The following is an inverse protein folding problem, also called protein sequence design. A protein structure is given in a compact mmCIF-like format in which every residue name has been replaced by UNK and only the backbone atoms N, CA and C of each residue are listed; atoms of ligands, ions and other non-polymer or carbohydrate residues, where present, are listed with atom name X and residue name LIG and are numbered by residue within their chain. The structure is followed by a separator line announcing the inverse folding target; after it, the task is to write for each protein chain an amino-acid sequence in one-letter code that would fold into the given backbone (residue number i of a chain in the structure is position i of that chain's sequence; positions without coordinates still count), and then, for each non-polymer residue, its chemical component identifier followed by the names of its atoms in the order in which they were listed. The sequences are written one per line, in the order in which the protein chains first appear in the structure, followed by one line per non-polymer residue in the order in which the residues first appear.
data_IF_792408588248
#
_entry.id   IF_792408588248
#
_cell.length_a   1.000
_cell.length_b   1.000
_cell.length_c   1.000
_cell.angle_alpha   90.00
_cell.angle_beta   90.00
_cell.angle_gamma   90.00
#
_symmetry.space_group_name_H-M   'P 1'
#
loop_
_entity.id
_entity.type
_entity.pdbx_description
1 polymer ?
#
# COMPACT_ATOMS: atom_id res chain seq x y z
N UNK A 1 30.56 6.41 18.65
CA UNK A 1 30.23 6.83 17.37
C UNK A 1 28.73 7.54 17.19
N UNK A 2 28.21 8.24 17.61
CA UNK A 2 26.34 8.46 17.49
C UNK A 2 26.44 8.76 15.83
N UNK A 3 25.42 7.06 15.82
CA UNK A 3 24.58 7.25 14.08
C UNK A 3 24.23 8.82 14.03
N UNK A 4 24.65 9.47 13.17
CA UNK A 4 23.64 10.37 12.62
C UNK A 4 22.32 10.05 12.07
N UNK A 5 21.22 10.52 13.08
CA UNK A 5 20.25 10.30 12.82
C UNK A 5 19.68 11.53 11.35
N UNK A 6 19.22 10.51 10.73
CA UNK A 6 19.14 11.39 9.47
C UNK A 6 18.35 12.55 9.84
N UNK A 7 18.80 13.36 8.93
CA UNK A 7 18.00 15.12 9.55
C UNK A 7 16.48 15.05 8.94
N UNK A 8 15.43 15.02 9.58
CA UNK A 8 14.64 15.68 8.80
C UNK A 8 14.48 16.71 7.79
N UNK A 9 13.26 16.22 6.74
CA UNK A 9 13.40 17.50 5.43
C UNK A 9 13.32 18.68 5.86
N UNK A 10 14.19 19.57 5.67
CA UNK A 10 13.47 21.16 6.20
C UNK A 10 12.54 21.50 5.91
N UNK A 11 11.52 22.07 6.25
CA UNK A 11 10.02 22.37 6.06
C UNK A 11 10.21 23.49 5.16
N UNK A 12 9.82 23.60 3.93
CA UNK A 12 9.85 24.38 3.05
C UNK A 12 7.97 24.89 2.76
N UNK A 13 7.51 26.40 2.89
CA UNK A 13 6.30 26.36 2.48
C UNK A 13 6.20 26.27 0.94
N UNK A 14 4.57 25.20 0.48
CA UNK A 14 4.50 25.16 -0.67
C UNK A 14 3.91 26.05 -2.04
N UNK A 15 4.23 25.93 -2.90
CA UNK A 15 4.28 26.91 -3.83
C UNK A 15 3.37 26.08 -5.63
N UNK A 16 3.37 27.02 -6.09
CA UNK A 16 2.98 26.30 -7.81
C UNK A 16 3.58 25.41 -8.22
N UNK A 17 5.21 25.86 -8.03
CA UNK A 17 6.14 25.11 -8.54
C UNK A 17 6.65 23.81 -8.03
N UNK A 18 6.57 23.76 -6.36
CA UNK A 18 6.65 22.95 -5.63
C UNK A 18 5.42 22.64 -4.49
N UNK A 19 4.26 22.01 -4.79
CA UNK A 19 3.43 21.98 -4.04
C UNK A 19 3.77 20.91 -3.22
N UNK A 20 3.26 21.09 -2.07
CA UNK A 20 2.86 19.74 -0.76
C UNK A 20 1.91 19.27 -1.51
N UNK A 21 1.91 17.73 -1.46
CA UNK A 21 1.62 16.39 -1.75
C UNK A 21 1.32 15.45 -1.17
N UNK A 22 -0.20 15.74 -0.64
CA UNK A 22 -0.82 15.10 0.47
C UNK A 22 -1.71 13.72 -0.42
N UNK A 23 -1.30 13.35 -1.26
CA UNK A 23 -2.53 12.43 -2.35
C UNK A 23 -1.80 11.43 -3.15
N UNK A 24 -0.69 10.95 -2.72
CA UNK A 24 0.05 9.73 -3.80
C UNK A 24 0.58 8.70 -2.20
N UNK A 25 0.29 9.16 -1.33
CA UNK A 25 0.83 8.04 0.02
C UNK A 25 2.27 7.95 0.17
N UNK A 26 2.91 8.91 -0.53
CA UNK A 26 4.51 8.56 -0.33
C UNK A 26 4.88 8.75 1.12
N UNK A 27 6.42 8.10 1.05
CA UNK A 27 7.27 8.95 2.47
C UNK A 27 7.66 9.55 2.37
N UNK A 28 7.18 11.05 2.75
CA UNK A 28 7.63 12.25 2.90
C UNK A 28 9.11 12.42 3.57
N UNK A 29 9.83 11.75 4.22
CA UNK A 29 11.30 11.65 4.66
C UNK A 29 12.01 11.67 3.35
N UNK A 30 11.57 10.59 1.84
CA UNK A 30 12.72 10.89 1.13
C UNK A 30 13.31 9.38 1.28
N UNK A 31 13.81 9.03 0.18
CA UNK A 31 15.00 7.57 0.27
C UNK A 31 16.39 8.36 1.56
N UNK A 32 16.68 7.81 2.51
CA UNK A 32 17.82 7.38 3.00
C UNK A 32 19.05 8.15 2.51
N UNK A 33 20.11 9.02 3.02
CA UNK A 33 21.43 9.54 2.53
C UNK A 33 21.88 7.94 2.25
N UNK A 34 22.14 6.52 2.99
CA UNK A 34 22.89 5.70 2.59
C UNK A 34 22.36 4.96 1.36
N UNK A 35 20.95 5.53 0.96
CA UNK A 35 20.34 4.48 0.05
C UNK A 35 20.45 5.56 -1.36
N UNK A 36 20.37 6.65 -1.53
CA UNK A 36 21.48 7.51 -2.19
C UNK A 36 22.87 7.03 -2.67
N UNK A 37 23.72 7.28 -1.90
CA UNK A 37 24.87 6.70 -2.05
C UNK A 37 24.92 5.49 -2.48
N UNK A 38 24.32 4.55 -2.14
CA UNK A 38 24.15 3.46 -2.63
C UNK A 38 24.04 2.88 -3.93
N UNK A 39 22.49 4.02 -4.51
CA UNK A 39 22.03 4.66 -5.96
C UNK A 39 23.12 4.92 -7.14
N UNK A 40 24.31 5.71 -6.37
CA UNK A 40 25.64 6.54 -7.25
C UNK A 40 26.76 5.54 -7.17
N UNK A 41 26.64 4.34 -6.03
CA UNK A 41 27.56 3.73 -6.61
C UNK A 41 27.52 2.27 -7.92
N UNK A 42 26.01 2.18 -7.44
CA UNK A 42 25.40 0.78 -8.27
C UNK A 42 25.21 1.32 -9.92
N UNK A 43 25.33 3.13 -10.06
CA UNK A 43 25.02 3.35 -11.45
C UNK A 43 26.17 3.17 -11.97
N UNK A 44 27.56 3.16 -11.84
CA UNK A 44 28.37 2.84 -12.71
C UNK A 44 28.55 1.42 -13.35
N UNK A 45 27.73 0.40 -12.63
CA UNK A 45 27.80 -0.53 -13.32
C UNK A 45 26.15 -0.44 -13.84
N UNK A 46 25.34 0.15 -14.56
CA UNK A 46 24.25 0.38 -15.26
C UNK A 46 24.60 -0.49 -16.84
N UNK A 47 25.60 -0.78 -17.23
CA UNK A 47 25.53 -1.55 -18.65
C UNK A 47 25.59 -2.56 -18.44
N UNK A 48 25.29 -3.40 -17.11
CA UNK A 48 25.48 -4.81 -16.76
C UNK A 48 24.10 -5.59 -16.41
N UNK A 49 23.76 -6.33 -16.46
CA UNK A 49 22.56 -6.99 -15.79
C UNK A 49 22.97 -7.40 -14.41
N UNK A 50 21.87 -7.45 -13.73
CA UNK A 50 22.27 -7.21 -11.90
C UNK A 50 21.91 -8.79 -11.60
N UNK A 51 22.54 -10.08 -12.58
CA UNK A 51 22.57 -11.38 -11.97
C UNK A 51 22.48 -11.74 -10.44
N UNK A 52 23.78 -11.05 -10.06
CA UNK A 52 24.36 -11.45 -8.60
C UNK A 52 23.78 -11.06 -7.28
N UNK A 53 23.36 -9.51 -7.76
CA UNK A 53 22.52 -8.25 -7.01
C UNK A 53 21.07 -9.22 -6.59
N UNK A 54 20.53 -9.52 -7.85
CA UNK A 54 18.69 -9.83 -7.98
C UNK A 54 19.27 -11.32 -6.74
N UNK A 55 20.14 -12.60 -6.92
CA UNK A 55 20.08 -13.51 -5.86
C UNK A 55 20.37 -12.76 -4.64
N UNK A 56 21.54 -11.75 -4.48
CA UNK A 56 21.85 -11.33 -3.07
C UNK A 56 20.55 -10.87 -2.74
N UNK A 57 20.02 -9.96 -3.49
CA UNK A 57 19.06 -9.37 -2.34
C UNK A 57 17.66 -10.09 -2.53
N UNK A 58 17.05 -10.60 -3.01
CA UNK A 58 16.04 -11.66 -2.79
C UNK A 58 16.21 -12.74 -1.58
N UNK A 59 18.01 -13.21 -1.44
CA UNK A 59 18.20 -13.61 -0.20
C UNK A 59 17.98 -13.07 1.09
N UNK A 60 18.11 -11.57 1.02
CA UNK A 60 18.09 -10.85 2.14
C UNK A 60 16.45 -10.71 2.45
N UNK A 61 15.77 -10.36 1.76
CA UNK A 61 14.46 -10.04 1.42
C UNK A 61 13.80 -11.23 1.85
N UNK A 62 14.33 -12.37 1.24
CA UNK A 62 13.50 -13.70 2.07
C UNK A 62 13.34 -13.53 3.23
N UNK A 63 14.76 -13.67 4.00
CA UNK A 63 15.35 -13.24 5.28
C UNK A 63 14.47 -12.54 6.33
N UNK A 64 14.44 -11.37 5.35
CA UNK A 64 13.78 -10.43 6.43
C UNK A 64 11.90 -10.85 6.48
N UNK A 65 11.37 -11.54 5.53
CA UNK A 65 10.38 -11.84 5.50
C UNK A 65 9.98 -13.24 6.16
N UNK A 66 10.95 -13.88 6.26
CA UNK A 66 11.06 -15.34 7.10
C UNK A 66 10.41 -16.32 6.13
N UNK A 67 10.79 -15.93 4.85
CA UNK A 67 10.46 -17.39 4.15
C UNK A 67 11.49 -17.90 3.18
N UNK A 68 11.58 -18.61 2.13
CA UNK A 68 12.45 -18.82 1.36
C UNK A 68 12.71 -18.52 0.40
N UNK A 69 14.07 -17.85 -0.45
CA UNK A 69 13.87 -17.15 -1.78
C UNK A 69 13.27 -17.15 -2.82
N UNK A 70 12.59 -19.17 -2.58
CA UNK A 70 11.77 -19.25 -3.87
C UNK A 70 10.32 -19.17 -3.84
N UNK A 71 9.98 -18.49 -2.58
CA UNK A 71 9.03 -18.12 -2.07
C UNK A 71 8.90 -16.88 -2.76
N UNK A 72 9.61 -16.13 -3.06
CA UNK A 72 9.45 -14.18 -3.37
C UNK A 72 9.72 -14.25 -4.87
N UNK A 73 8.83 -13.17 -5.35
CA UNK A 73 8.78 -12.79 -6.66
C UNK A 73 9.03 -11.62 -6.96
N UNK A 74 10.01 -10.64 -7.11
CA UNK A 74 10.17 -9.49 -7.44
C UNK A 74 9.83 -8.89 -8.66
N UNK A 75 9.03 -7.73 -8.75
CA UNK A 75 8.34 -6.89 -9.78
C UNK A 75 8.81 -5.62 -9.84
N UNK A 76 8.36 -5.06 -10.88
CA UNK A 76 7.96 -3.66 -10.90
C UNK A 76 7.32 -3.00 -10.84
N UNK A 77 7.55 -2.43 -9.05
CA UNK A 77 6.09 -1.93 -8.36
C UNK A 77 4.98 -2.82 -7.82
N UNK A 78 4.25 -2.62 -7.08
CA UNK A 78 2.92 -4.19 -6.73
C UNK A 78 1.68 -3.88 -7.87
N UNK A 79 1.80 -2.60 -8.83
CA UNK A 79 0.84 -2.87 -9.55
C UNK A 79 1.22 -4.12 -10.93
N UNK A 80 2.42 -4.52 -11.20
CA UNK A 80 3.12 -5.81 -11.91
C UNK A 80 2.64 -6.75 -10.88
N UNK A 81 2.56 -7.06 -9.86
CA UNK A 81 2.38 -8.04 -8.90
C UNK A 81 0.94 -8.24 -9.11
N UNK A 82 0.16 -7.24 -8.71
CA UNK A 82 -1.48 -7.07 -8.77
C UNK A 82 -1.56 -7.82 -10.17
N UNK A 83 -1.42 -7.47 -11.56
CA UNK A 83 -1.58 -7.75 -13.17
C UNK A 83 -0.87 -9.37 -13.04
N UNK A 84 0.02 -9.24 -12.98
CA UNK A 84 0.22 -10.58 -12.96
C UNK A 84 -0.11 -11.70 -12.65
N UNK A 85 -0.31 -11.65 -10.96
CA UNK A 85 -1.28 -12.51 -10.35
C UNK A 85 -2.83 -12.84 -10.49
N UNK A 86 -3.63 -11.69 -11.53
CA UNK A 86 -4.75 -12.01 -11.87
C UNK A 86 -4.73 -12.78 -13.13
N UNK A 87 -3.79 -12.44 -13.65
CA UNK A 87 -3.31 -13.56 -15.46
C UNK A 87 -3.05 -14.59 -14.84
N UNK A 88 -2.14 -15.31 -13.75
CA UNK A 88 -2.20 -16.11 -13.38
C UNK A 88 -2.76 -17.04 -13.02
N UNK A 89 -3.71 -16.27 -12.23
CA UNK A 89 -4.52 -17.60 -11.47
C UNK A 89 -6.03 -17.69 -12.24
N UNK A 90 -5.91 -16.43 -13.46
CA UNK A 90 -8.22 -16.34 -13.74
C UNK A 90 -7.84 -17.55 -14.65
N UNK A 91 -8.85 -18.16 -15.06
CA UNK A 91 -9.50 -19.37 -16.00
C UNK A 91 -10.11 -17.99 -16.68
N UNK A 92 -11.08 -18.98 -17.97
CA UNK A 92 -12.14 -18.53 -18.47
C UNK A 92 -13.61 -18.60 -18.33
N UNK A 93 -13.58 -18.80 -16.82
CA UNK A 93 -14.47 -18.73 -15.79
C UNK A 93 -14.15 -17.97 -14.68
N UNK A 94 -13.57 -16.67 -14.39
CA UNK A 94 -13.27 -16.47 -13.39
C UNK A 94 -14.03 -15.12 -13.14
N UNK A 95 -14.46 -14.90 -11.37
CA UNK A 95 -14.64 -13.39 -11.40
C UNK A 95 -13.92 -12.97 -9.77
N UNK A 96 -13.78 -11.86 -10.28
CA UNK A 96 -12.93 -11.23 -8.89
C UNK A 96 -14.28 -10.51 -7.85
N UNK A 97 -13.47 -11.00 -6.48
CA UNK A 97 -14.29 -10.48 -5.54
C UNK A 97 -13.82 -9.52 -4.60
N UNK A 98 -14.34 -8.32 -4.24
CA UNK A 98 -14.03 -7.33 -3.32
C UNK A 98 -14.84 -6.42 -2.97
N UNK A 99 -14.41 -5.62 -1.91
CA UNK A 99 -15.13 -4.20 -1.34
C UNK A 99 -15.28 -2.97 -2.38
N UNK A 100 -16.12 -2.99 -2.26
CA UNK A 100 -16.76 -1.63 -3.59
C UNK A 100 -16.05 -0.38 -3.17
N UNK A 101 -15.51 -0.51 -1.81
CA UNK A 101 -14.52 1.00 -1.64
C UNK A 101 -12.94 0.10 -1.57
N UNK A 102 -11.91 0.28 -1.99
CA UNK A 102 -10.71 -0.39 -2.46
C UNK A 102 -9.32 0.08 -3.02
N UNK A 103 -8.69 -0.01 -3.42
CA UNK A 103 -7.57 0.10 -4.30
C UNK A 103 -7.93 -0.39 -5.68
N UNK A 104 -8.03 0.61 -6.60
CA UNK A 104 -8.72 0.21 -7.81
C UNK A 104 -7.79 -1.08 -8.78
N UNK A 105 -6.80 -1.03 -8.96
CA UNK A 105 -5.97 -1.94 -9.72
C UNK A 105 -6.32 -3.08 -9.82
N UNK A 106 -6.81 -3.87 -9.25
CA UNK A 106 -7.28 -5.18 -9.25
C UNK A 106 -8.75 -5.54 -10.23
N UNK A 107 -9.34 -4.77 -9.69
CA UNK A 107 -10.72 -4.13 -10.73
C UNK A 107 -10.31 -4.06 -12.18
N UNK A 108 -9.42 -2.69 -12.18
CA UNK A 108 -9.03 -2.53 -13.53
C UNK A 108 -8.25 -3.86 -14.58
N UNK A 109 -7.86 -4.33 -13.65
CA UNK A 109 -6.86 -5.61 -14.35
C UNK A 109 -7.90 -6.30 -14.91
N UNK A 110 -8.63 -6.76 -13.58
CA UNK A 110 -9.93 -7.65 -14.09
C UNK A 110 -10.85 -7.59 -15.27
N UNK A 111 -11.26 -6.18 -15.54
CA UNK A 111 -12.30 -5.89 -16.30
C UNK A 111 -11.22 -5.61 -17.89
N UNK A 112 -9.69 -5.46 -17.73
CA UNK A 112 -9.06 -5.44 -19.35
C UNK A 112 -8.97 -6.95 -19.42
N UNK A 113 -9.01 -7.94 -18.88
CA UNK A 113 -8.99 -9.33 -18.79
C UNK A 113 -10.43 -9.89 -19.05
N UNK A 114 -11.42 -9.02 -19.50
CA UNK A 114 -12.69 -9.64 -19.05
C UNK A 114 -13.40 -10.78 -18.09
N UNK A 115 -12.69 -10.05 -17.09
CA UNK A 115 -12.84 -10.67 -16.05
C UNK A 115 -14.12 -9.80 -15.00
N UNK A 116 -15.35 -10.31 -14.96
CA UNK A 116 -16.71 -10.10 -14.09
C UNK A 116 -16.01 -9.29 -12.10
N UNK A 117 -16.44 -8.22 -11.76
CA UNK A 117 -15.80 -7.79 -11.05
C UNK A 117 -17.27 -7.65 -10.22
N UNK A 118 -17.15 -8.38 -8.84
CA UNK A 118 -17.96 -8.41 -8.02
C UNK A 118 -17.92 -7.49 -6.90
N UNK A 119 -18.28 -6.35 -6.85
CA UNK A 119 -18.25 -5.33 -5.90
C UNK A 119 -19.39 -5.60 -4.54
N UNK A 120 -18.71 -5.93 -3.42
CA UNK A 120 -19.17 -6.16 -1.93
C UNK A 120 -19.31 -4.64 -1.52
N UNK A 121 -20.97 -4.33 -1.11
CA UNK A 121 -20.98 -3.20 -0.11
C UNK A 121 -20.08 -3.31 1.19
N UNK A 122 -19.51 -2.12 1.66
CA UNK A 122 -18.99 -1.54 3.10
C UNK A 122 -20.04 -1.60 4.09
N UNK A 123 -19.71 -2.45 5.17
CA UNK A 123 -20.12 -1.98 6.56
C UNK A 123 -20.33 -0.83 6.79
N UNK A 124 -20.69 -0.61 7.95
CA UNK A 124 -20.70 0.75 9.11
C UNK A 124 -19.30 1.02 9.19
N UNK A 125 -19.64 2.62 8.89
CA UNK A 125 -17.95 3.61 8.89
C UNK A 125 -16.71 2.93 7.86
N UNK A 126 -17.18 2.31 6.72
CA UNK A 126 -16.69 1.84 5.65
C UNK A 126 -15.92 0.78 5.67
N UNK A 127 -16.39 0.01 7.22
CA UNK A 127 -15.06 -1.30 7.30
C UNK A 127 -15.72 -1.82 6.10
N UNK A 128 -14.47 -3.08 5.92
CA UNK A 128 -14.87 -4.51 5.03
C UNK A 128 -15.20 -5.14 5.82
N UNK A 129 -17.02 -5.29 4.93
CA UNK A 129 -17.52 -6.51 5.57
C UNK A 129 -17.44 -7.56 4.93
N UNK A 130 -16.37 -8.43 6.07
CA UNK A 130 -15.58 -9.79 5.90
C UNK A 130 -16.64 -11.05 5.35
N UNK A 131 -17.73 -10.99 6.26
CA UNK A 131 -19.28 -12.58 6.28
C UNK A 131 -19.76 -11.70 4.83
N UNK A 132 -19.98 -10.38 4.44
CA UNK A 132 -20.32 -9.95 2.84
C UNK A 132 -20.09 -10.83 1.93
N UNK A 133 -18.61 -10.63 1.88
CA UNK A 133 -17.25 -11.26 0.90
C UNK A 133 -17.69 -12.15 1.12
N UNK A 134 -17.35 -13.00 1.79
CA UNK A 134 -17.25 -14.76 1.63
C UNK A 134 -18.41 -15.41 1.35
N UNK A 135 -20.01 -14.72 1.82
CA UNK A 135 -21.17 -14.81 1.15
C UNK A 135 -21.06 -15.14 -0.49
N UNK A 136 -20.54 -13.49 -0.98
CA UNK A 136 -20.79 -13.71 -2.30
C UNK A 136 -19.59 -14.71 -3.04
N UNK A 137 -18.35 -15.03 -2.64
CA UNK A 137 -17.56 -15.27 -2.97
C UNK A 137 -17.89 -16.95 -3.13
N UNK A 138 -18.37 -17.40 -1.93
CA UNK A 138 -19.32 -18.51 -1.71
C UNK A 138 -20.10 -18.64 -2.83
N UNK A 139 -21.02 -18.21 -3.41
CA UNK A 139 -22.11 -18.20 -4.04
C UNK A 139 -21.19 -17.89 -5.49
N UNK A 140 -20.63 -16.96 -5.78
CA UNK A 140 -19.67 -17.15 -6.80
C UNK A 140 -19.04 -18.65 -7.43
N UNK A 141 -18.46 -18.83 -6.53
CA UNK A 141 -17.76 -20.32 -6.55
C UNK A 141 -18.39 -21.78 -6.68
N UNK A 142 -19.76 -21.69 -6.87
CA UNK A 142 -20.19 -22.24 -7.63
C UNK A 142 -20.72 -23.09 -8.84
N UNK A 143 -19.85 -21.75 -9.55
CA UNK A 143 -20.14 -22.07 -10.80
C UNK A 143 -18.68 -21.23 -11.33
N UNK A 144 -18.08 -20.31 -11.23
CA UNK A 144 -16.60 -19.60 -11.05
C UNK A 144 -15.68 -20.06 -10.54
N UNK A 145 -14.46 -19.67 -11.18
CA UNK A 145 -13.14 -19.52 -10.32
C UNK A 145 -13.49 -18.13 -9.58
N UNK A 146 -12.62 -17.63 -8.34
CA UNK A 146 -12.92 -16.71 -7.61
C UNK A 146 -11.68 -16.46 -7.36
N UNK A 147 -11.42 -15.37 -7.23
CA UNK A 147 -10.41 -14.34 -6.88
C UNK A 147 -11.10 -13.06 -5.80
N UNK A 148 -10.45 -13.11 -4.63
CA UNK A 148 -10.60 -12.47 -3.33
C UNK A 148 -9.67 -11.25 -3.49
N UNK A 149 -9.90 -10.37 -3.89
CA UNK A 149 -8.65 -9.16 -3.57
C UNK A 149 -9.24 -8.41 -2.22
N UNK A 150 -8.01 -8.37 -1.40
CA UNK A 150 -8.37 -7.61 -0.15
C UNK A 150 -7.09 -6.77 -0.24
N UNK A 151 -7.61 -5.96 0.33
CA UNK A 151 -6.48 -4.51 0.75
C UNK A 151 -6.34 -4.52 2.01
N UNK A 152 -4.93 -4.77 2.64
CA UNK A 152 -5.47 -4.57 4.26
C UNK A 152 -4.05 -4.43 5.00
N UNK A 153 -3.47 -2.94 5.51
CA UNK A 153 -4.64 -2.16 5.74
C UNK A 153 -5.30 -1.59 4.21
N UNK A 154 -6.58 -1.33 4.37
CA UNK A 154 -7.41 -0.67 3.11
C UNK A 154 -6.96 0.85 2.74
N UNK A 155 -6.78 0.44 1.34
CA UNK A 155 -7.04 2.13 0.84
C UNK A 155 -8.24 2.78 0.28
N UNK A 156 -8.88 3.44 -0.05
CA UNK A 156 -8.44 4.42 0.78
C UNK A 156 -9.36 4.68 2.34
N UNK A 157 -9.48 4.22 2.91
CA UNK A 157 -10.26 3.78 4.09
C UNK A 157 -9.54 4.08 5.26
N UNK A 158 -7.88 3.49 5.02
CA UNK A 158 -6.90 3.30 6.06
C UNK A 158 -7.35 2.72 7.11
N UNK A 159 -8.46 1.38 7.15
CA UNK A 159 -8.82 1.12 8.34
C UNK A 159 -7.93 -0.63 8.50
N UNK A 160 -7.92 -1.20 9.37
CA UNK A 160 -7.42 -3.00 8.82
C UNK A 160 -8.58 -3.55 9.22
N UNK A 161 -8.68 -4.73 8.41
CA UNK A 161 -10.08 -5.97 8.57
C UNK A 161 -9.66 -6.83 9.98
N UNK A 162 -10.58 -7.88 10.04
CA UNK A 162 -9.99 -8.25 11.31
C UNK A 162 -8.69 -9.65 10.75
N UNK A 163 -7.88 -10.09 11.15
CA UNK A 163 -6.90 -10.59 10.98
C UNK A 163 -7.27 -12.22 10.97
N UNK A 164 -8.13 -12.68 12.24
CA UNK A 164 -8.61 -13.74 12.59
C UNK A 164 -9.49 -14.34 11.82
N UNK A 165 -10.19 -13.43 11.20
CA UNK A 165 -11.32 -13.91 10.65
C UNK A 165 -10.68 -13.74 8.91
N UNK A 166 -10.00 -13.49 8.23
CA UNK A 166 -9.35 -13.71 7.27
C UNK A 166 -8.29 -14.90 6.94
N UNK A 167 -7.75 -14.93 8.26
CA UNK A 167 -7.15 -16.53 8.34
C UNK A 167 -7.57 -17.97 8.58
N UNK A 168 -8.72 -17.28 9.04
CA UNK A 168 -10.27 -18.60 9.44
C UNK A 168 -10.89 -19.23 7.60
N UNK A 169 -10.97 -18.00 7.06
CA UNK A 169 -11.27 -18.20 5.77
C UNK A 169 -10.79 -18.86 5.22
N UNK A 170 -9.21 -18.30 4.49
CA UNK A 170 -8.18 -18.34 3.63
C UNK A 170 -7.93 -20.13 4.08
N UNK A 171 -7.63 -20.65 5.98
CA UNK A 171 -7.40 -21.62 6.45
C UNK A 171 -8.46 -22.97 5.81
N UNK A 172 -9.94 -22.27 5.84
CA UNK A 172 -10.91 -23.46 5.40
C UNK A 172 -10.93 -23.72 3.99
N UNK A 173 -9.53 -23.09 3.14
CA UNK A 173 -9.55 -23.66 1.45
C UNK A 173 -10.45 -23.94 1.26
N UNK A 174 -11.56 -22.86 0.87
CA UNK A 174 -12.94 -22.71 -0.04
C UNK A 174 -12.61 -22.92 -1.40
N UNK A 175 -13.64 -24.10 -1.92
CA UNK A 175 -13.50 -24.36 -3.40
C UNK A 175 -13.36 -23.70 -4.54
N UNK A 176 -12.51 -23.54 -5.28
CA UNK A 176 -12.18 -22.46 -6.41
C UNK A 176 -12.09 -21.05 -5.82
N UNK A 177 -11.46 -21.11 -5.18
CA UNK A 177 -11.02 -19.70 -4.78
C UNK A 177 -9.74 -19.57 -4.23
N UNK A 178 -8.96 -18.18 -4.97
CA UNK A 178 -7.93 -17.52 -4.16
C UNK A 178 -7.59 -16.34 -3.99
N UNK A 179 -7.08 -16.20 -2.82
CA UNK A 179 -7.13 -14.82 -1.86
C UNK A 179 -5.89 -14.35 -2.60
N UNK A 180 -5.49 -12.75 -3.29
CA UNK A 180 -5.02 -12.14 -3.39
C UNK A 180 -4.71 -10.57 -2.26
N UNK A 181 -3.60 -11.32 -1.12
CA UNK A 181 -3.71 -9.75 0.19
C UNK A 181 -2.87 -9.39 -0.52
N UNK A 182 -3.10 -7.99 -0.55
CA UNK A 182 -2.44 -6.52 -0.80
C UNK A 182 -2.15 -5.97 0.76
N UNK A 183 -0.71 -5.89 0.65
CA UNK A 183 -0.42 -5.91 2.40
C UNK A 183 0.38 -4.12 1.78
N UNK A 184 0.62 -3.31 1.38
CA UNK A 184 1.44 -2.27 0.79
C UNK A 184 1.38 -1.37 2.00
N UNK A 185 0.54 -1.31 3.06
CA UNK A 185 0.69 -0.20 4.49
C UNK A 185 0.62 -1.17 5.39
N UNK A 186 0.98 -2.75 5.38
CA UNK A 186 1.03 -3.17 6.75
C UNK A 186 2.27 -2.87 7.48
N UNK A 187 3.43 -2.62 7.00
CA UNK A 187 4.73 -1.95 8.09
C UNK A 187 3.86 -0.29 8.90
N UNK A 188 3.42 0.08 8.84
CA UNK A 188 2.66 1.27 9.28
C UNK A 188 2.18 0.66 10.50
N UNK A 189 1.17 -0.43 10.57
CA UNK A 189 0.51 -0.88 11.33
C UNK A 189 0.85 -0.60 12.67
N UNK A 190 0.19 -0.49 13.91
CA UNK A 190 0.57 -0.27 15.08
C UNK A 190 -0.68 -1.25 16.30
N UNK A 191 -1.91 -1.63 15.58
CA UNK A 191 -2.65 -1.96 16.32
C UNK A 191 -2.09 -3.86 16.46
N UNK A 192 -1.64 -4.20 17.71
CA UNK A 192 -0.67 -5.33 17.97
C UNK A 192 -1.60 -6.72 17.45
N UNK A 193 -3.21 -6.57 17.32
CA UNK A 193 -4.32 -8.06 16.66
C UNK A 193 -4.15 -8.15 14.93
N UNK A 194 -3.68 -6.82 14.60
CA UNK A 194 -3.27 -7.36 12.87
C UNK A 194 -2.01 -8.38 12.83
N UNK A 195 -1.99 -9.44 11.74
CA UNK A 195 -1.28 -10.16 11.28
C UNK A 195 -1.37 -10.13 9.86
N UNK A 196 0.04 -10.01 9.78
CA UNK A 196 0.36 -10.26 7.83
C UNK A 196 -0.13 -11.48 7.33
N UNK A 197 -0.51 -11.90 6.31
CA UNK A 197 -0.82 -13.32 5.65
C UNK A 197 0.41 -14.13 5.30
N UNK A 198 1.39 -13.47 5.27
CA UNK A 198 2.57 -13.99 4.93
C UNK A 198 2.76 -15.26 5.88
N UNK A 199 2.10 -14.99 7.12
CA UNK A 199 2.18 -16.13 8.14
C UNK A 199 1.56 -17.38 7.62
N UNK A 200 0.54 -17.14 6.95
CA UNK A 200 -0.01 -18.38 6.31
C UNK A 200 1.01 -19.13 5.23
N UNK A 201 1.39 -18.15 4.71
CA UNK A 201 2.59 -18.69 3.68
C UNK A 201 3.75 -19.56 4.07
N UNK A 202 3.98 -19.47 5.24
CA UNK A 202 5.41 -20.05 6.57
C UNK A 202 4.28 -21.31 6.98
N UNK A 203 3.49 -21.37 7.11
CA UNK A 203 2.62 -22.12 7.44
C UNK A 203 2.14 -23.47 6.21
N UNK A 204 2.50 -23.16 4.70
CA UNK A 204 2.46 -23.60 3.92
C UNK A 204 0.93 -23.87 2.83
N UNK A 205 0.29 -23.13 3.02
CA UNK A 205 -1.02 -22.58 2.67
C UNK A 205 -0.79 -22.47 0.79
N UNK A 206 -1.29 -22.53 -0.08
CA UNK A 206 -1.09 -22.45 -1.22
C UNK A 206 -2.23 -21.74 -1.99
N UNK A 207 -3.16 -21.36 -1.46
CA UNK A 207 -4.83 -20.78 -2.03
C UNK A 207 -4.51 -19.28 -1.91
N UNK A 208 -3.07 -18.58 -1.54
CA UNK A 208 -3.12 -17.21 -1.28
C UNK A 208 -1.89 -16.37 -2.03
N UNK A 209 -1.86 -15.36 -1.94
CA UNK A 209 -0.62 -15.05 -2.40
C UNK A 209 -0.63 -13.30 -1.53
N UNK A 210 0.62 -12.91 -1.31
CA UNK A 210 0.57 -11.77 -0.37
C UNK A 210 1.66 -10.44 -1.11
N UNK A 211 0.69 -9.43 -2.05
CA UNK A 211 1.83 -8.55 -2.69
C UNK A 211 2.26 -7.74 -1.65
N UNK A 212 3.65 -7.05 -1.60
CA UNK A 212 4.40 -6.27 -0.98
C UNK A 212 4.42 -4.67 -1.76
N UNK A 213 5.02 -4.01 -1.35
CA UNK A 213 5.99 -3.00 -1.74
C UNK A 213 6.84 -2.50 -1.07
N UNK A 214 8.03 -1.69 -2.58
CA UNK A 214 8.88 -0.86 -1.60
C UNK A 214 8.44 0.51 -1.62
N UNK A 215 7.25 1.30 -2.04
CA UNK A 215 7.02 2.38 -2.63
C UNK A 215 6.35 3.11 -1.64
N UNK A 216 6.34 2.31 -0.20
CA UNK A 216 5.75 3.00 0.82
C UNK A 216 6.45 4.03 1.99
N UNK A 217 6.80 2.32 2.65
CA UNK A 217 7.93 2.67 4.21
C UNK A 217 9.46 2.97 3.79
N UNK A 218 9.48 2.08 2.99
CA UNK A 218 10.62 2.15 2.42
C UNK A 218 10.99 3.48 1.41
N UNK A 219 10.11 4.22 1.11
CA UNK A 219 10.49 5.96 0.73
C UNK A 219 11.00 5.70 -1.00
N UNK A 220 10.57 4.89 -1.79
CA UNK A 220 10.93 3.82 -3.00
C UNK A 220 9.69 4.12 -4.45
N UNK A 221 8.60 5.34 -3.90
CA UNK A 221 8.10 5.15 -5.29
C UNK A 221 8.03 5.15 -6.42
N UNK A 222 8.82 5.84 -6.68
CA UNK A 222 9.86 6.22 -8.16
C UNK A 222 10.50 4.93 -8.27
N UNK A 223 11.23 3.97 -7.75
CA UNK A 223 12.10 3.52 -7.96
C UNK A 223 11.32 2.13 -8.43
N UNK A 224 10.08 1.72 -8.25
CA UNK A 224 9.81 0.76 -9.14
C UNK A 224 9.93 -0.18 -8.75
N UNK A 225 9.94 -0.70 -7.40
CA UNK A 225 9.69 -2.24 -6.76
C UNK A 225 8.79 -2.75 -5.96
N UNK A 226 8.14 -4.02 -6.21
CA UNK A 226 7.49 -4.58 -5.30
C UNK A 226 7.58 -6.02 -5.25
N UNK A 227 6.87 -6.55 -4.68
CA UNK A 227 7.32 -8.46 -4.85
C UNK A 227 6.32 -8.89 -4.19
N UNK A 228 5.96 -10.11 -4.43
CA UNK A 228 4.91 -11.67 -4.20
C UNK A 228 5.73 -12.24 -3.29
N UNK A 229 4.88 -12.78 -2.05
CA UNK A 229 5.03 -13.62 -1.52
C UNK A 229 4.60 -14.75 -1.47
N UNK A 230 4.68 -15.88 -1.40
CA UNK A 230 3.78 -17.32 -2.00
C UNK A 230 4.01 -18.75 -1.48
N UNK A 231 3.47 -19.50 -2.16
CA UNK A 231 3.76 -21.05 -1.83
C UNK A 231 4.87 -20.94 -3.32
N UNK A 232 5.95 -21.94 -3.47
CA UNK A 232 6.69 -22.02 -4.42
C UNK A 232 6.29 -22.12 -5.90
N UNK A 233 4.70 -23.62 -5.51
CA UNK A 233 3.85 -23.30 -7.07
C UNK A 233 3.08 -22.10 -7.56
N UNK A 234 2.99 -21.27 -6.69
CA UNK A 234 2.36 -19.61 -6.59
C UNK A 234 3.08 -19.12 -7.21
N UNK A 235 4.22 -18.59 -6.96
CA UNK A 235 5.16 -18.06 -7.11
C UNK A 235 5.72 -18.29 -8.74
N UNK A 236 5.82 -19.59 -8.74
CA UNK A 236 6.03 -20.03 -10.48
C UNK A 236 5.75 -19.69 -11.15
N UNK A 237 3.69 -19.87 -11.03
CA UNK A 237 2.44 -19.63 -11.99
C UNK A 237 3.10 -18.03 -12.22
N UNK A 238 3.04 -17.36 -11.40
CA UNK A 238 3.18 -16.02 -11.41
C UNK A 238 4.22 -15.32 -12.02
N UNK A 239 5.37 -16.08 -11.68
CA UNK A 239 6.46 -15.54 -12.71
C UNK A 239 6.48 -16.07 -13.88
N UNK A 240 5.38 -16.31 -14.87
CA UNK A 240 5.45 -16.44 -16.27
C UNK A 240 4.42 -15.43 -16.60
N UNK A 241 4.29 -14.78 -15.90
CA UNK A 241 3.34 -13.07 -16.18
C UNK A 241 4.03 -11.93 -15.95
N UNK A 242 5.48 -12.05 -15.36
CA UNK A 242 6.34 -10.86 -14.88
C UNK A 242 7.67 -11.08 -15.73
N UNK A 243 8.12 -9.50 -15.87
CA UNK A 243 9.65 -9.71 -16.93
C UNK A 243 10.51 -10.48 -15.84
N UNK A 244 11.44 -11.02 -16.44
CA UNK A 244 12.62 -11.99 -15.54
C UNK A 244 13.10 -10.77 -14.47
N UNK A 245 13.59 -11.36 -13.40
CA UNK A 245 13.90 -10.64 -12.23
C UNK A 245 15.30 -9.85 -12.61
N UNK A 246 16.11 -10.29 -13.72
CA UNK A 246 17.10 -9.66 -13.88
C UNK A 246 17.25 -8.68 -14.80
N UNK A 247 15.89 -8.40 -14.81
CA UNK A 247 15.25 -7.18 -15.42
C UNK A 247 14.82 -6.19 -14.62
N UNK A 248 15.92 -5.99 -13.28
CA UNK A 248 15.49 -4.88 -12.89
C UNK A 248 16.43 -4.42 -12.54
N UNK A 249 16.17 -2.89 -12.47
CA UNK A 249 17.08 -1.72 -12.04
C UNK A 249 18.48 -2.29 -11.56
N UNK A 250 19.71 -2.37 -11.83
CA UNK A 250 20.66 -2.24 -10.96
C UNK A 250 20.60 -1.20 -9.47
N UNK A 251 20.60 0.17 -9.76
CA UNK A 251 20.23 1.37 -8.75
C UNK A 251 18.89 1.14 -8.14
N UNK A 252 17.82 0.42 -8.43
CA UNK A 252 17.06 0.06 -7.60
C UNK A 252 16.64 -1.13 -7.09
N UNK A 253 17.85 -1.71 -7.10
CA UNK A 253 18.57 -3.18 -6.29
C UNK A 253 19.15 -2.74 -4.94
N UNK A 254 19.82 -1.83 -4.94
CA UNK A 254 21.10 -1.32 -4.68
C UNK A 254 20.59 -0.24 -3.29
N UNK A 255 19.49 0.31 -3.89
CA UNK A 255 18.48 1.17 -2.78
C UNK A 255 17.97 0.43 -1.87
N UNK A 256 17.11 -0.76 -2.77
CA UNK A 256 16.24 -1.44 -1.78
C UNK A 256 17.16 -2.33 -0.46
N UNK A 257 18.14 -2.93 -0.92
CA UNK A 257 18.91 -3.58 -0.12
C UNK A 257 19.42 -2.87 1.00
N UNK A 258 20.08 -1.64 0.55
CA UNK A 258 20.21 -0.46 1.43
C UNK A 258 19.11 0.28 2.64
N UNK A 259 18.01 0.16 2.24
CA UNK A 259 16.56 0.46 3.09
C UNK A 259 15.74 -0.48 3.73
N UNK A 260 16.44 -1.79 3.25
CA UNK A 260 16.31 -3.07 3.57
C UNK A 260 17.20 -3.84 5.02
N UNK A 261 17.74 -3.19 5.00
CA UNK A 261 19.28 -2.81 5.85
C UNK A 261 19.07 -2.19 7.17
N UNK A 262 18.46 -1.07 6.74
CA UNK A 262 18.36 0.48 7.43
C UNK A 262 17.30 0.62 8.52
N UNK A 263 17.52 0.18 9.62
CA UNK A 263 16.40 -0.34 10.66
C UNK A 263 15.96 1.20 11.77
N UNK A 264 17.39 2.22 11.66
CA UNK A 264 16.92 3.71 11.88
C UNK A 264 16.33 4.27 11.36
N UNK A 265 16.42 4.01 9.80
CA UNK A 265 15.39 5.04 8.27
C UNK A 265 13.91 4.45 8.89
N UNK A 266 13.42 2.79 9.06
CA UNK A 266 12.67 2.14 9.16
C UNK A 266 11.92 2.79 10.12
N UNK A 267 12.32 2.86 11.19
CA UNK A 267 11.73 3.70 12.78
C UNK A 267 11.36 4.41 12.71
N UNK A 268 11.86 5.56 11.91
CA UNK A 268 12.08 6.67 12.07
C UNK A 268 10.88 7.01 11.18
N UNK A 269 10.99 7.18 9.55
CA UNK A 269 9.62 6.53 9.18
C UNK A 269 8.30 6.47 9.44
N UNK A 270 8.60 5.68 10.63
CA UNK A 270 7.38 4.46 11.36
C UNK A 270 6.75 5.79 12.60
N UNK A 271 7.64 6.13 13.59
CA UNK A 271 7.62 7.39 14.14
C UNK A 271 7.39 9.09 13.76
N UNK A 272 7.86 9.12 12.62
CA UNK A 272 7.77 10.56 11.84
C UNK A 272 6.16 10.15 11.41
N UNK A 273 5.39 9.15 10.72
CA UNK A 273 4.18 9.07 10.49
C UNK A 273 3.29 9.10 11.67
N UNK A 274 3.92 8.14 12.27
CA UNK A 274 2.86 8.47 13.99
C UNK A 274 2.62 9.62 14.43
N UNK A 275 3.56 10.41 14.49
CA UNK A 275 3.50 12.02 15.02
C UNK A 275 2.91 12.81 14.15
N UNK A 276 2.81 12.45 12.50
CA UNK A 276 2.49 13.12 11.95
C UNK A 276 0.73 13.40 11.89
N UNK A 277 0.58 11.39 11.82
CA UNK A 277 -0.96 11.17 12.15
C UNK A 277 -1.91 11.73 13.58
N UNK A 278 -0.88 11.78 14.78
CA UNK A 278 -1.67 12.60 16.15
C UNK A 278 -2.02 14.20 15.63
N UNK A 279 -0.72 14.59 15.05
CA UNK A 279 -0.98 16.34 14.42
C UNK A 279 -2.31 16.57 13.85
N UNK A 280 -2.50 15.49 13.14
CA UNK A 280 -3.67 15.81 12.09
C UNK A 280 -4.95 15.13 12.84
N UNK A 281 -5.02 14.14 13.81
CA UNK A 281 -6.29 14.21 14.34
C UNK A 281 -6.26 15.05 15.80
N UNK A 282 -5.31 15.78 16.10
CA UNK A 282 -5.73 16.79 17.20
C UNK A 282 -6.41 17.99 16.43
N UNK A 283 -6.31 17.91 15.29
CA UNK A 283 -6.86 19.49 14.57
C UNK A 283 -8.34 19.05 13.92
N UNK A 284 -8.53 17.47 13.90
CA UNK A 284 -9.61 17.06 13.56
C UNK A 284 -10.27 17.18 14.36
N UNK A 285 -10.44 16.76 15.56
CA UNK A 285 -10.72 16.73 16.76
C UNK A 285 -11.61 17.75 17.07
N UNK A 286 -10.51 18.80 17.38
CA UNK A 286 -10.88 20.01 17.41
C UNK A 286 -11.66 21.08 16.73
N UNK A 287 -11.71 20.40 15.31
CA UNK A 287 -12.75 21.09 14.34
C UNK A 287 -13.79 20.15 14.38
N UNK A 288 -13.97 19.33 14.99
CA UNK A 288 -15.36 17.85 14.74
C UNK A 288 -15.44 17.84 13.50
N UNK A 289 -14.59 17.23 12.78
CA UNK A 289 -14.39 16.84 11.26
C UNK A 289 -14.05 15.19 12.02
N UNK A 290 -14.84 14.61 11.67
CA UNK A 290 -15.18 12.71 11.71
C UNK A 290 -13.75 12.39 10.63
N UNK A 291 -13.08 11.07 11.05
CA UNK A 291 -12.36 10.56 10.03
C UNK A 291 -12.28 8.90 10.93
N UNK A 292 -11.82 8.48 9.81
CA UNK A 292 -11.64 6.63 10.24
C UNK A 292 -9.94 6.32 11.18
N UNK A 293 -9.87 5.84 12.09
CA UNK A 293 -8.46 6.10 12.40
C UNK A 293 -7.65 4.94 11.69
N UNK A 294 -6.32 5.52 11.58
CA UNK A 294 -5.76 5.21 10.76
C UNK A 294 -4.41 4.02 11.21
N UNK A 295 -4.57 3.18 10.36
CA UNK A 295 -2.93 1.68 10.37
C UNK A 295 -2.38 2.49 9.14
N UNK A 296 -2.30 3.34 8.70
CA UNK A 296 -1.42 3.76 7.32
C UNK A 296 -0.94 5.03 7.28
N UNK A 297 0.06 5.45 6.31
CA UNK A 297 0.42 6.93 6.14
C UNK A 297 -0.68 7.70 5.44
N UNK A 298 -2.09 7.31 5.48
CA UNK A 298 -3.10 8.65 5.12
C UNK A 298 -4.31 8.27 6.20
N UNK A 299 -5.27 9.15 6.22
CA UNK A 299 -6.42 9.54 7.06
C UNK A 299 -7.67 9.61 5.76
N UNK A 300 -8.73 8.82 6.69
CA UNK A 300 -9.80 9.27 5.60
C UNK A 300 -10.82 9.81 6.38
N UNK A 301 -10.96 11.16 6.05
CA UNK A 301 -11.96 12.42 6.32
C UNK A 301 -13.08 12.81 6.03
N UNK A 302 -13.55 12.78 6.95
CA UNK A 302 -15.26 13.15 6.35
C UNK A 302 -15.91 14.90 6.23
N UNK A 303 -15.57 15.01 5.35
CA UNK A 303 -16.18 16.45 4.61
C UNK A 303 -17.62 16.99 5.17
N UNK A 304 -18.32 16.33 5.11
CA UNK A 304 -20.01 16.29 5.33
C UNK A 304 -20.47 17.57 3.91
N UNK A 305 -19.40 17.25 2.96
CA UNK A 305 -19.83 17.97 1.70
C UNK A 305 -19.29 17.23 0.30
N UNK A 306 -19.32 17.83 -0.17
CA UNK A 306 -18.88 17.52 -1.62
C UNK A 306 -17.30 17.48 -1.81
N UNK A 307 -16.10 16.84 -2.09
CA UNK A 307 -14.57 16.82 -2.04
C UNK A 307 -14.57 17.67 -3.23
N UNK A 308 -15.02 17.80 -4.01
CA UNK A 308 -14.38 18.59 -5.44
C UNK A 308 -14.32 20.22 -5.01
N UNK A 309 -15.21 20.83 -3.61
CA UNK A 309 -14.99 22.40 -3.49
C UNK A 309 -13.57 22.61 -2.20
N UNK A 310 -13.34 21.79 -1.78
CA UNK A 310 -12.53 21.48 -0.70
C UNK A 310 -10.96 21.31 -0.81
N UNK A 311 -10.74 20.32 -2.23
CA UNK A 311 -9.80 19.91 -3.12
C UNK A 311 -9.40 21.47 -3.98
N UNK A 312 -9.59 21.94 -3.96
CA UNK A 312 -9.71 22.75 -5.20
C UNK A 312 -9.58 24.27 -4.58
N UNK A 313 -10.13 24.29 -3.30
CA UNK A 313 -9.24 25.22 -2.27
C UNK A 313 -8.16 24.98 -1.81
N UNK A 314 -7.76 23.59 -1.42
CA UNK A 314 -6.54 23.23 -1.08
C UNK A 314 -5.70 23.27 -2.42
N UNK A 315 -5.48 23.09 -3.58
CA UNK A 315 -4.55 23.40 -4.62
C UNK A 315 -4.26 24.31 -4.75
N UNK A 316 -5.60 25.81 -4.64
CA UNK A 316 -5.11 27.31 -4.55
C UNK A 316 -4.39 27.40 -3.51
N UNK A 317 -3.92 26.91 -2.51
CA UNK A 317 -2.89 27.11 -1.36
C UNK A 317 -1.90 26.38 -1.48
N UNK A 318 -1.63 25.74 -2.71
CA UNK A 318 -0.53 24.41 -3.31
C UNK A 318 -0.07 23.69 -2.42
N UNK A 319 -1.74 22.86 -2.40
CA UNK A 319 -1.81 21.83 -1.01
C UNK A 319 -2.72 20.70 -2.13
N UNK A 320 -2.03 19.30 -2.41
CA UNK A 320 -2.88 18.76 -3.06
C UNK A 320 -3.46 17.57 -2.12
N UNK A 321 -4.66 16.85 -2.43
CA UNK A 321 -5.16 16.03 -1.36
C UNK A 321 -5.65 14.61 -2.25
N UNK A 322 -6.05 13.75 -1.42
CA UNK A 322 -6.18 12.54 -2.84
C UNK A 322 -7.74 12.80 -3.40
N UNK A 323 -7.73 12.11 -4.36
CA UNK A 323 -8.49 11.81 -5.19
C UNK A 323 -9.72 11.47 -4.94
N UNK A 324 -11.31 11.89 -5.65
CA UNK A 324 -12.79 11.08 -5.36
C UNK A 324 -12.07 9.50 -5.34
N UNK A 325 -13.16 8.98 -4.48
CA UNK A 325 -13.00 7.28 -4.15
C UNK A 325 -15.12 6.97 -4.02
N UNK A 326 -15.30 7.08 -4.82
CA UNK A 326 -17.08 6.45 -4.85
C UNK A 326 -17.01 4.92 -4.31
N UNK A 327 -18.17 5.30 -3.48
CA UNK A 327 -19.16 5.29 -3.34
C UNK A 327 -18.76 6.92 -2.19
N UNK A 328 -17.66 6.79 -1.65
CA UNK A 328 -17.83 8.13 -0.59
C UNK A 328 -17.52 9.16 -0.66
N UNK A 329 -18.23 10.10 -1.64
CA UNK A 329 -18.11 11.18 -2.06
C UNK A 329 -17.80 12.16 -1.84
N UNK A 330 -18.44 12.11 -0.28
CA UNK A 330 -18.08 13.33 0.70
C UNK A 330 -16.70 13.11 1.85
N UNK A 331 -16.04 11.78 1.05
CA UNK A 331 -14.70 11.67 2.47
C UNK A 331 -13.60 12.23 1.55
N UNK A 332 -12.30 12.35 2.04
CA UNK A 332 -11.33 12.84 1.54
C UNK A 332 -9.97 12.14 2.00
N UNK A 333 -9.32 11.50 1.26
CA UNK A 333 -7.95 10.72 1.39
C UNK A 333 -7.03 11.99 1.83
N UNK A 334 -6.25 12.27 3.08
CA UNK A 334 -5.22 12.94 3.05
C UNK A 334 -4.22 12.34 3.47
N UNK A 335 -2.96 12.00 2.65
CA UNK A 335 -1.67 11.21 2.91
C UNK A 335 -0.72 12.29 3.97
N UNK A 336 -0.22 11.79 5.02
CA UNK A 336 0.50 12.27 5.87
C UNK A 336 1.84 12.52 5.37
N UNK A 337 2.35 13.66 5.84
CA UNK A 337 3.34 14.72 5.12
C UNK A 337 4.22 14.80 6.00
N UNK A 338 5.63 15.23 6.44
CA UNK A 338 5.91 15.78 7.63
C UNK A 338 5.73 15.91 8.57
N UNK A 339 5.78 15.70 10.02
CA UNK A 339 5.55 16.39 11.25
C UNK A 339 4.81 18.21 11.16
N UNK A 340 5.97 18.30 10.01
CA UNK A 340 6.30 20.10 9.74
C UNK A 340 5.11 20.16 9.04
N UNK A 341 5.15 19.56 8.15
CA UNK A 341 4.09 19.76 6.75
C UNK A 341 2.27 19.54 7.12
N UNK A 342 2.27 18.84 8.46
CA UNK A 342 0.74 18.54 8.86
C UNK A 342 0.32 19.52 9.84
N UNK A 343 1.60 20.42 10.55
CA UNK A 343 1.27 21.56 11.02
C UNK A 343 0.60 22.82 10.03
N UNK A 344 1.71 22.68 8.84
CA UNK A 344 0.85 23.66 8.28
C UNK A 344 -0.01 23.28 7.88
N UNK A 345 -0.48 22.30 7.06
CA UNK A 345 -1.65 21.86 6.59
C UNK A 345 -3.18 22.06 7.50
N UNK A 346 -2.60 22.01 8.61
CA UNK A 346 -3.89 22.05 9.66
C UNK A 346 -3.97 23.52 10.16
N UNK A 347 -2.77 24.42 10.09
CA UNK A 347 -3.42 26.00 9.88
C UNK A 347 -4.22 26.18 8.95
N UNK A 348 -4.34 25.94 8.17
CA UNK A 348 -5.24 25.92 6.71
C UNK A 348 -6.47 25.56 6.88
N UNK A 349 -6.70 24.07 7.19
CA UNK A 349 -7.94 23.26 7.76
C UNK A 349 -8.64 23.89 8.57
N UNK A 350 -7.70 24.75 9.38
CA UNK A 350 -8.73 25.88 10.38
C UNK A 350 -8.63 27.41 10.21
N UNK A 351 -8.38 28.19 9.15
CA UNK A 351 -8.60 28.76 8.09
C UNK A 351 -10.10 28.66 7.42
N UNK A 352 -10.14 27.55 6.99
CA UNK A 352 -10.71 26.64 6.15
C UNK A 352 -12.71 26.95 6.98
N UNK A 353 -11.95 26.15 8.11
CA UNK A 353 -13.15 26.16 9.32
C UNK A 353 -13.64 27.92 9.55
N UNK A 354 -12.39 28.61 9.65
CA UNK A 354 -13.07 29.84 9.93
C UNK A 354 -14.03 30.72 8.83
N UNK A 355 -13.68 30.12 7.37
CA UNK A 355 -14.16 30.58 6.59
C UNK A 355 -15.72 30.06 6.26
N UNK A 356 -15.98 28.83 7.21
CA UNK A 356 -16.97 28.38 6.89
C UNK A 356 -16.88 27.45 5.70
N UNK A 357 -15.99 26.98 5.46
CA UNK A 357 -15.50 25.94 4.07
C UNK A 357 -15.63 24.62 4.16
N UNK A 358 -15.35 24.29 5.59
CA UNK A 358 -15.08 22.81 6.11
C UNK A 358 -15.77 22.87 7.19
#
# INVERSE_FOLDING_TARGET
TTAAVAAQPKFVEPTAQKPMLLCFNENPLGMSEKAKEAIAKAAMYGSRYPFAQVIAFKKDLAKFMDVKPDEVLLTHGSAEAIRATIEAEATKNTVLVQPELTYGDGADVAKRNNILVKNVKMGPDWSIDLAALRKVAAAEAKKHRVLVYLVNPNNPTSTIADSNEIFNWIKSQPKNTFFILDEAYAEFVNDPSFKSCCELVRQGFDNLVVLKTFSKIFAMAGMRLGYAVGDVKVINKIRDHVAYEVMMNQTTLAAALSELNDKEFLKESKESNDEAREILYKALKELNIPYLPSQTNFVFIDLKAPLKPFADRMKAEHILVGRPFPPAVQWCRISLGTPAEMRYFVEKLKEFRQKGWV
#
